data_IF_791435055557
#
_entry.id   IF_791435055557
#
_cell.length_a   1.000
_cell.length_b   1.000
_cell.length_c   1.000
_cell.angle_alpha   90.00
_cell.angle_beta   90.00
_cell.angle_gamma   90.00
#
_symmetry.space_group_name_H-M   'P 1'
#
loop_
_entity.id
_entity.type
_entity.pdbx_description
1 polymer ?
#
# COMPACT_ATOMS: atom_id res chain seq x y z
N UNK A 1 -33.59 -45.58 -19.23
CA UNK A 1 -33.39 -44.86 -18.46
C UNK A 1 -31.89 -43.94 -18.74
N UNK A 2 -32.44 -42.32 -18.25
CA UNK A 2 -31.37 -41.26 -19.01
C UNK A 2 -30.84 -40.28 -17.83
N UNK A 3 -30.01 -40.80 -17.26
CA UNK A 3 -28.79 -40.01 -16.54
C UNK A 3 -28.55 -38.46 -16.85
N UNK A 4 -29.69 -37.62 -16.73
CA UNK A 4 -29.19 -36.22 -16.68
C UNK A 4 -28.35 -35.71 -15.63
N UNK A 5 -26.91 -36.28 -15.94
CA UNK A 5 -26.20 -35.76 -15.69
C UNK A 5 -26.46 -33.66 -15.73
N UNK A 6 -27.39 -33.43 -15.14
CA UNK A 6 -26.70 -31.77 -14.66
C UNK A 6 -25.52 -31.79 -14.16
N UNK A 7 -24.76 -31.53 -15.23
CA UNK A 7 -23.48 -31.22 -15.20
C UNK A 7 -23.35 -29.50 -14.34
N UNK A 8 -23.89 -29.34 -13.23
CA UNK A 8 -23.78 -27.95 -12.65
C UNK A 8 -22.35 -27.66 -12.47
N UNK A 9 -21.80 -26.85 -13.60
CA UNK A 9 -20.77 -26.09 -13.82
C UNK A 9 -21.21 -25.00 -12.61
N UNK A 10 -21.02 -25.04 -11.72
CA UNK A 10 -20.69 -24.41 -10.64
C UNK A 10 -19.58 -23.28 -11.21
N UNK A 11 -19.45 -22.31 -11.86
CA UNK A 11 -19.36 -21.36 -12.43
C UNK A 11 -19.11 -20.68 -10.88
N UNK A 12 -18.25 -21.17 -10.35
CA UNK A 12 -17.38 -20.11 -9.56
C UNK A 12 -16.64 -18.90 -10.09
N UNK A 13 -17.23 -17.79 -9.77
CA UNK A 13 -17.75 -16.58 -10.14
C UNK A 13 -16.43 -16.10 -8.77
N UNK A 14 -15.62 -16.33 -9.13
CA UNK A 14 -14.22 -15.92 -8.49
C UNK A 14 -14.43 -14.45 -8.61
N UNK A 15 -15.46 -13.61 -7.35
CA UNK A 15 -15.37 -12.33 -7.01
C UNK A 15 -13.94 -12.21 -6.78
N UNK A 16 -12.73 -11.56 -7.83
CA UNK A 16 -12.08 -10.77 -7.88
C UNK A 16 -13.01 -9.31 -6.69
N UNK A 17 -11.98 -9.27 -5.42
CA UNK A 17 -12.09 -8.54 -4.80
C UNK A 17 -10.57 -7.30 -5.36
N UNK A 18 -11.27 -7.16 -6.92
CA UNK A 18 -10.11 -6.37 -7.29
C UNK A 18 -9.94 -4.52 -6.84
N UNK A 19 -8.74 -4.65 -6.56
CA UNK A 19 -7.79 -3.26 -6.61
C UNK A 19 -6.70 -3.29 -6.53
N UNK A 20 -5.88 -2.26 -5.87
CA UNK A 20 -4.30 -2.57 -5.31
C UNK A 20 -4.37 -3.85 -4.41
N UNK A 21 -3.70 -4.85 -4.60
CA UNK A 21 -2.81 -5.80 -3.56
C UNK A 21 -1.28 -5.24 -3.55
N UNK A 22 -1.25 -5.04 -1.77
CA UNK A 22 0.11 -4.51 -1.03
C UNK A 22 0.44 -5.75 -0.62
N UNK A 23 1.73 -5.71 -0.52
CA UNK A 23 2.49 -6.79 -0.25
C UNK A 23 3.01 -6.49 1.36
N UNK A 24 2.88 -5.10 2.01
CA UNK A 24 2.68 -5.00 3.41
C UNK A 24 1.64 -4.19 3.81
N UNK A 25 0.86 -3.51 4.79
CA UNK A 25 0.41 -2.59 5.49
C UNK A 25 1.10 -1.96 6.58
N UNK A 26 1.63 -2.70 7.26
CA UNK A 26 2.24 -2.31 8.10
C UNK A 26 3.77 -2.03 8.13
N UNK A 27 4.23 -0.80 8.16
CA UNK A 27 5.57 -0.92 7.72
C UNK A 27 6.46 -0.19 8.89
N UNK A 28 7.36 -0.91 9.60
CA UNK A 28 8.58 -0.45 10.59
C UNK A 28 9.35 0.11 9.84
N UNK A 29 10.01 1.34 10.62
CA UNK A 29 10.77 2.18 10.13
C UNK A 29 11.68 2.35 11.55
N UNK A 30 13.32 2.09 11.43
CA UNK A 30 14.22 2.17 12.69
C UNK A 30 15.09 3.24 11.88
N UNK A 31 15.34 4.57 13.04
CA UNK A 31 16.22 5.68 12.23
C UNK A 31 16.89 5.84 13.64
N UNK A 32 17.97 5.93 13.54
CA UNK A 32 19.22 6.23 15.10
C UNK A 32 19.24 7.38 14.52
N UNK A 33 20.01 8.32 15.68
CA UNK A 33 20.78 9.76 15.43
C UNK A 33 21.70 9.91 15.20
N UNK A 34 21.85 10.49 14.34
CA UNK A 34 22.72 11.31 13.31
C UNK A 34 22.81 10.40 11.87
N UNK A 35 21.57 9.24 12.14
CA UNK A 35 21.57 8.27 10.27
C UNK A 35 21.13 8.97 9.02
N UNK A 36 20.08 10.13 9.71
CA UNK A 36 19.93 10.86 8.42
C UNK A 36 18.52 10.00 8.05
N UNK A 37 17.96 10.30 6.60
CA UNK A 37 16.81 10.06 6.35
C UNK A 37 16.95 8.85 5.97
N UNK A 38 15.84 7.99 6.31
CA UNK A 38 15.24 6.22 6.25
C UNK A 38 14.15 6.55 4.50
N UNK A 39 15.18 5.84 4.04
CA UNK A 39 13.94 4.87 2.66
C UNK A 39 13.56 4.04 3.07
N UNK A 40 12.53 3.59 2.17
CA UNK A 40 11.87 2.88 1.81
C UNK A 40 10.72 2.13 0.78
N UNK A 41 9.72 1.60 0.56
CA UNK A 41 8.68 1.64 -0.49
C UNK A 41 8.07 0.76 -0.14
N UNK A 42 6.71 1.11 -0.73
CA UNK A 42 5.09 0.40 -0.60
C UNK A 42 5.07 -0.35 -2.47
N UNK A 43 5.09 -1.12 -1.78
CA UNK A 43 4.82 -2.50 -3.34
C UNK A 43 3.56 -2.72 -3.40
N UNK A 44 2.96 -2.97 -4.68
CA UNK A 44 1.94 -3.40 -4.88
C UNK A 44 1.80 -3.67 -6.30
N UNK A 45 0.28 -4.44 -6.54
CA UNK A 45 0.17 -5.14 -8.03
C UNK A 45 -1.83 -4.70 -8.38
N UNK A 46 -1.79 -4.58 -9.34
CA UNK A 46 -3.08 -3.83 -9.95
C UNK A 46 -4.12 -5.05 -9.98
N UNK A 47 -4.57 -6.23 -9.19
CA UNK A 47 -5.03 -7.03 -9.24
C UNK A 47 -6.64 -7.18 -10.13
N UNK A 48 -7.38 -5.99 -9.85
CA UNK A 48 -8.37 -5.39 -10.95
C UNK A 48 -8.33 -5.40 -12.62
N UNK A 49 -9.72 -5.69 -13.12
CA UNK A 49 -9.60 -5.75 -14.45
C UNK A 49 -9.72 -4.26 -15.04
N UNK A 50 -9.60 -2.87 -14.10
CA UNK A 50 -9.70 -1.81 -14.91
C UNK A 50 -8.09 -1.46 -14.40
N UNK A 51 -8.03 0.05 -15.02
CA UNK A 51 -6.74 0.62 -14.45
C UNK A 51 -7.22 1.44 -13.66
N UNK A 52 -6.10 2.01 -12.49
CA UNK A 52 -6.36 2.91 -11.21
C UNK A 52 -5.21 3.43 -11.38
N UNK A 53 -5.77 4.82 -10.97
CA UNK A 53 -5.04 5.80 -11.06
C UNK A 53 -4.47 6.34 -9.32
N UNK A 54 -3.05 6.22 -9.19
CA UNK A 54 -2.92 6.78 -7.56
C UNK A 54 -3.42 8.79 -7.94
N UNK A 55 -4.27 9.26 -7.10
CA UNK A 55 -4.22 10.84 -6.48
C UNK A 55 -3.38 11.23 -5.79
N UNK A 56 -3.20 10.90 -4.53
CA UNK A 56 -2.64 11.42 -3.43
C UNK A 56 -2.24 9.87 -2.61
N UNK A 57 -1.03 10.47 -1.78
CA UNK A 57 -0.31 10.03 -0.89
C UNK A 57 -0.44 10.68 0.40
N UNK A 58 -1.13 11.07 1.03
CA UNK A 58 -1.19 11.92 2.18
C UNK A 58 -0.33 10.75 2.94
N UNK A 59 0.37 11.56 4.17
CA UNK A 59 0.54 11.14 5.43
C UNK A 59 0.37 11.86 6.95
N UNK A 60 0.21 11.61 7.91
CA UNK A 60 -0.23 12.15 9.31
C UNK A 60 0.84 12.72 9.94
N UNK A 61 2.04 12.98 9.13
CA UNK A 61 3.44 13.60 9.82
C UNK A 61 3.79 14.01 8.39
N UNK A 62 4.28 15.48 8.44
CA UNK A 62 5.05 15.84 7.27
C UNK A 62 6.73 15.09 7.34
N UNK A 63 6.99 14.40 8.37
CA UNK A 63 8.23 13.67 8.35
C UNK A 63 8.31 12.40 7.17
N UNK A 64 6.94 12.03 6.86
CA UNK A 64 6.69 11.18 5.83
C UNK A 64 6.73 11.55 4.29
N UNK A 65 7.55 11.29 3.47
CA UNK A 65 7.34 12.22 2.12
C UNK A 65 7.19 10.39 1.24
N UNK A 66 5.85 10.32 0.57
CA UNK A 66 5.74 9.24 -0.66
C UNK A 66 5.17 9.74 -2.06
N UNK A 67 5.73 9.20 -3.05
CA UNK A 67 5.52 9.65 -4.33
C UNK A 67 5.43 8.49 -5.01
N UNK A 68 4.31 8.49 -5.44
CA UNK A 68 4.59 6.98 -6.58
C UNK A 68 5.25 7.43 -7.69
N UNK A 69 6.05 6.42 -8.53
CA UNK A 69 6.94 6.61 -9.83
C UNK A 69 5.87 7.09 -10.85
N UNK A 70 4.74 6.64 -10.77
CA UNK A 70 4.33 6.76 -12.02
C UNK A 70 2.61 6.84 -11.16
N UNK A 71 1.88 7.56 -11.91
CA UNK A 71 0.31 7.03 -11.58
C UNK A 71 -0.89 6.56 -11.90
N UNK A 72 -0.54 6.41 -13.07
CA UNK A 72 -1.90 4.92 -13.54
C UNK A 72 -1.04 3.52 -13.98
N UNK A 73 -2.03 3.26 -13.29
CA UNK A 73 -1.50 1.33 -13.07
C UNK A 73 -2.30 0.67 -14.21
N UNK A 74 -1.92 -0.33 -15.23
CA UNK A 74 -2.67 -1.11 -15.92
C UNK A 74 -3.49 -2.35 -14.78
N UNK A 75 -4.16 -3.51 -15.07
CA UNK A 75 -4.68 -4.60 -15.02
C UNK A 75 -3.56 -5.52 -14.84
N UNK A 76 -3.33 -6.23 -14.18
CA UNK A 76 -2.10 -6.59 -13.25
C UNK A 76 -0.79 -5.89 -13.46
N UNK A 77 -0.88 -4.85 -13.63
CA UNK A 77 0.60 -3.97 -13.48
C UNK A 77 0.91 -4.01 -11.86
N UNK A 78 2.55 -4.27 -11.32
CA UNK A 78 2.74 -4.29 -10.48
C UNK A 78 3.31 -2.38 -10.37
N UNK A 79 3.27 -1.92 -9.11
CA UNK A 79 4.10 -0.84 -9.00
C UNK A 79 4.95 -0.72 -7.66
N UNK A 80 5.97 0.31 -7.33
CA UNK A 80 6.41 0.88 -6.13
C UNK A 80 5.59 2.35 -5.55
N UNK A 81 5.74 2.83 -4.65
CA UNK A 81 6.11 3.99 -3.93
C UNK A 81 6.87 4.17 -3.21
N UNK A 82 7.91 4.99 -3.64
CA UNK A 82 8.92 5.30 -2.86
C UNK A 82 8.58 5.87 -1.68
N UNK A 83 9.10 6.12 0.12
CA UNK A 83 8.92 6.73 0.40
C UNK A 83 10.49 6.84 1.48
N UNK A 84 10.14 8.35 2.18
CA UNK A 84 11.40 8.53 3.04
C UNK A 84 10.75 9.10 4.21
N UNK A 85 11.59 8.65 5.18
CA UNK A 85 11.35 9.36 6.66
C UNK A 85 12.31 10.22 7.14
N UNK A 86 12.30 11.45 7.76
CA UNK A 86 13.08 12.09 7.85
C UNK A 86 13.07 12.29 9.73
N UNK A 87 14.11 11.92 10.23
CA UNK A 87 14.26 11.89 11.84
C UNK A 87 13.81 12.81 12.31
N UNK A 88 13.00 13.15 13.69
CA UNK A 88 12.50 14.36 14.28
C UNK A 88 13.40 14.06 15.90
N UNK A 89 13.71 13.51 16.05
CA UNK A 89 15.00 13.30 16.66
C UNK A 89 14.54 13.36 18.26
N UNK A 90 13.51 12.76 18.31
CA UNK A 90 12.13 12.25 19.44
C UNK A 90 12.51 10.50 19.17
N UNK A 91 13.19 10.71 21.12
CA UNK A 91 13.41 9.30 20.79
C UNK A 91 12.31 8.40 21.74
N UNK A 92 11.98 7.16 20.85
CA UNK A 92 11.30 6.12 21.21
C UNK A 92 10.30 5.90 20.24
N UNK A 93 9.14 5.05 20.40
CA UNK A 93 8.12 4.85 19.43
C UNK A 93 6.73 5.09 19.27
N UNK A 94 6.99 5.66 17.75
CA UNK A 94 5.64 6.01 17.32
C UNK A 94 5.25 5.57 16.22
N UNK A 95 3.35 6.00 16.15
CA UNK A 95 2.81 5.56 14.74
C UNK A 95 2.18 6.22 14.20
N UNK A 96 2.26 6.39 13.00
CA UNK A 96 2.08 7.34 11.94
C UNK A 96 0.84 6.50 11.04
N UNK A 97 0.18 7.39 10.03
CA UNK A 97 -0.78 6.57 9.30
C UNK A 97 -0.07 7.96 7.71
N UNK A 98 -0.53 6.79 6.64
CA UNK A 98 -0.49 7.16 5.32
C UNK A 98 -1.72 6.26 4.49
N UNK A 99 -2.08 7.38 3.66
CA UNK A 99 -3.09 6.98 3.28
C UNK A 99 -2.52 7.16 1.33
N UNK A 100 -3.35 5.91 0.95
CA UNK A 100 -3.00 6.00 -0.83
C UNK A 100 -4.69 6.21 -0.88
N UNK A 101 -4.77 7.15 -2.16
CA UNK A 101 -5.83 7.57 -2.26
C UNK A 101 -5.83 7.30 -3.90
N UNK A 102 -6.98 6.79 -4.48
CA UNK A 102 -7.19 6.20 -5.93
C UNK A 102 -8.05 6.64 -6.24
N UNK A 103 -7.85 6.12 -7.79
CA UNK A 103 -9.53 6.29 -8.74
C UNK A 103 -10.77 5.21 -8.39
N UNK A 104 -10.29 4.55 -7.44
CA UNK A 104 -11.39 3.34 -7.46
C UNK A 104 -12.13 4.30 -6.46
N UNK A 105 -13.46 3.55 -6.32
CA UNK A 105 -14.74 4.14 -5.55
C UNK A 105 -14.34 3.41 -4.17
N UNK A 106 -14.38 3.95 -2.94
CA UNK A 106 -14.67 3.62 -1.28
C UNK A 106 -13.66 4.22 -0.54
N UNK A 107 -13.21 3.70 0.54
CA UNK A 107 -12.19 4.67 1.34
C UNK A 107 -10.57 4.26 0.53
N UNK A 108 -10.22 5.14 0.95
CA UNK A 108 -8.14 4.95 0.67
C UNK A 108 -7.70 3.81 1.20
N UNK A 109 -6.19 3.36 0.53
CA UNK A 109 -5.83 2.05 1.50
C UNK A 109 -5.04 2.83 2.64
N UNK A 110 -4.92 2.14 3.98
CA UNK A 110 -4.66 2.93 5.11
C UNK A 110 -3.20 1.76 5.36
N UNK A 111 -1.67 3.13 5.79
CA UNK A 111 -1.29 1.96 6.45
C UNK A 111 -0.99 2.73 7.29
N UNK A 112 -0.02 1.77 8.21
CA UNK A 112 0.96 1.95 9.58
C UNK A 112 2.14 2.11 9.83
N UNK A 113 2.54 3.20 9.84
CA UNK A 113 3.94 3.15 10.05
C UNK A 113 4.34 3.49 11.32
N UNK A 114 5.16 2.54 11.64
CA UNK A 114 5.97 2.31 13.34
C UNK A 114 7.01 2.53 13.38
N UNK A 115 7.63 4.12 13.90
CA UNK A 115 8.76 4.30 13.64
C UNK A 115 9.16 4.25 15.19
N UNK A 116 10.48 3.78 15.53
CA UNK A 116 11.59 3.83 16.34
C UNK A 116 12.94 4.22 16.35
N UNK A 117 13.01 5.63 16.81
CA UNK A 117 14.01 6.76 16.90
C UNK A 117 14.61 6.06 17.90
N UNK A 118 16.32 5.57 18.23
CA UNK A 118 16.85 5.37 19.09
C UNK A 118 17.94 6.29 19.81
N UNK A 119 18.34 6.90 19.79
CA UNK A 119 19.67 7.80 20.50
C UNK A 119 20.72 6.80 21.05
N UNK A 120 21.94 7.11 20.25
CA UNK A 120 23.69 6.32 20.78
C UNK A 120 23.94 7.31 21.53
#
# INVERSE_FOLDING_TARGET
>A
MRFLLCLILLLHSTVLAGGLQWEKTEVAIEAFEGGGKVPGELKFTNTSDQPIRIRAVPASCGCIVAKPEKRDYAPGESGVIPFTYAPKRKWGTRAYRVYVVTSEAGAPYEFRFVVTETRR
#
